data_IF_635388961666
#
_entry.id   IF_635388961666
#
_cell.length_a   1.000
_cell.length_b   1.000
_cell.length_c   1.000
_cell.angle_alpha   90.00
_cell.angle_beta   90.00
_cell.angle_gamma   90.00
#
_symmetry.space_group_name_H-M   'P 1'
#
loop_
_entity.id
_entity.type
_entity.pdbx_description
1 polymer ?
#
# COMPACT_ATOMS: atom_id res chain seq x y z
N UNK A 1 -23.03 3.64 3.59
CA UNK A 1 -24.14 4.67 3.83
C UNK A 1 -25.22 4.54 5.16
N UNK A 2 -25.19 3.67 6.05
CA UNK A 2 -25.65 3.75 7.71
C UNK A 2 -24.90 3.67 8.39
N UNK A 3 -24.05 3.29 8.87
CA UNK A 3 -22.76 3.26 9.68
C UNK A 3 -22.76 4.44 10.37
N UNK A 4 -22.41 4.73 12.08
CA UNK A 4 -22.41 5.93 12.71
C UNK A 4 -23.69 6.54 13.01
N UNK A 5 -24.47 6.17 12.63
CA UNK A 5 -25.64 6.91 12.64
C UNK A 5 -26.10 7.06 14.12
N UNK A 6 -25.67 6.78 14.88
CA UNK A 6 -25.94 6.44 16.75
C UNK A 6 -26.65 5.97 17.22
N UNK A 7 -27.69 6.53 18.02
CA UNK A 7 -28.84 5.38 18.22
C UNK A 7 -30.36 5.97 17.21
N UNK A 8 -29.97 6.19 16.19
CA UNK A 8 -31.14 6.10 14.88
C UNK A 8 -30.69 5.10 13.96
N UNK A 9 -29.64 3.76 14.38
CA UNK A 9 -29.37 2.76 14.04
C UNK A 9 -28.37 2.46 13.89
N UNK A 10 -28.19 0.86 14.87
CA UNK A 10 -27.65 0.02 16.03
C UNK A 10 -27.02 -1.31 14.97
N UNK A 11 -27.33 -1.48 13.78
CA UNK A 11 -27.71 -2.16 13.48
C UNK A 11 -27.60 -1.79 11.78
N UNK A 12 -26.49 -1.34 11.39
CA UNK A 12 -25.99 -0.97 10.27
C UNK A 12 -25.78 -1.91 8.89
N UNK A 13 -26.59 -1.85 7.76
CA UNK A 13 -26.14 -2.76 6.82
C UNK A 13 -24.89 -2.88 6.50
N UNK A 14 -24.06 -3.56 5.74
CA UNK A 14 -23.12 -3.76 4.99
C UNK A 14 -23.16 -3.17 3.25
N UNK A 15 -22.86 -2.44 3.17
CA UNK A 15 -22.98 -1.99 1.82
C UNK A 15 -22.21 -2.61 1.28
N UNK A 16 -22.55 -2.76 -0.26
CA UNK A 16 -21.48 -3.68 -1.13
C UNK A 16 -20.21 -3.17 -1.40
N UNK A 17 -19.13 -3.68 -1.78
CA UNK A 17 -18.02 -3.09 -1.88
C UNK A 17 -18.34 -2.44 -3.23
N UNK A 18 -18.71 -2.31 -3.95
CA UNK A 18 -19.51 -2.09 -5.45
C UNK A 18 -19.51 -0.55 -5.04
N UNK A 19 -20.93 -0.37 -5.17
CA UNK A 19 -21.69 0.60 -4.28
C UNK A 19 -20.66 1.52 -3.59
N UNK A 20 -19.82 1.01 -2.45
CA UNK A 20 -18.59 1.99 -1.81
C UNK A 20 -17.52 2.82 -2.69
N UNK A 21 -16.96 1.71 -4.16
CA UNK A 21 -16.40 2.63 -4.45
C UNK A 21 -16.91 3.63 -5.56
N UNK A 22 -18.22 3.31 -5.91
CA UNK A 22 -18.72 3.97 -6.72
C UNK A 22 -19.23 5.62 -5.98
N UNK A 23 -19.56 5.30 -4.82
CA UNK A 23 -19.71 6.81 -3.56
C UNK A 23 -18.82 7.29 -3.60
N UNK A 24 -17.62 6.39 -3.25
CA UNK A 24 -15.92 7.07 -2.61
C UNK A 24 -15.48 7.61 -3.69
N UNK A 25 -15.88 7.34 -4.96
CA UNK A 25 -15.29 8.58 -6.09
C UNK A 25 -16.13 9.99 -6.32
N UNK A 26 -17.34 9.70 -5.81
CA UNK A 26 -18.38 10.94 -6.03
C UNK A 26 -18.05 12.06 -4.90
N UNK A 27 -17.72 10.94 -3.73
CA UNK A 27 -17.48 12.32 -2.69
C UNK A 27 -15.75 12.91 -2.72
N UNK A 28 -15.25 12.31 -3.27
CA UNK A 28 -13.92 12.88 -3.37
C UNK A 28 -13.76 13.63 -4.44
N UNK A 29 -14.56 13.93 -5.36
CA UNK A 29 -14.87 14.59 -6.67
C UNK A 29 -15.48 16.18 -6.17
N UNK A 30 -16.58 15.45 -5.04
CA UNK A 30 -17.48 16.95 -4.35
C UNK A 30 -16.41 17.25 -3.85
N UNK A 31 -16.03 16.56 -2.74
CA UNK A 31 -15.14 17.39 -1.76
C UNK A 31 -13.92 17.95 -2.31
N UNK A 32 -13.29 17.55 -3.25
CA UNK A 32 -12.45 18.56 -4.38
C UNK A 32 -12.91 19.69 -4.78
N UNK A 33 -14.16 19.79 -5.18
CA UNK A 33 -14.95 20.71 -5.48
C UNK A 33 -15.26 21.74 -4.87
N UNK A 34 -15.49 21.56 -3.39
CA UNK A 34 -15.96 22.39 -2.34
C UNK A 34 -14.91 23.26 -2.01
N UNK A 35 -13.20 22.92 -1.90
CA UNK A 35 -12.46 24.13 -2.05
C UNK A 35 -12.63 25.61 -2.93
N UNK A 36 -13.65 26.53 -2.69
CA UNK A 36 -13.66 27.76 -3.23
C UNK A 36 -13.00 28.65 -3.05
N UNK A 37 -12.00 28.44 -2.80
CA UNK A 37 -11.30 29.60 -1.80
C UNK A 37 -11.83 30.39 -0.86
N UNK A 38 -12.34 30.38 -0.14
CA UNK A 38 -13.42 31.20 1.30
C UNK A 38 -12.74 30.72 2.43
N UNK A 39 -12.94 30.92 3.75
CA UNK A 39 -12.45 30.81 4.74
C UNK A 39 -10.97 29.65 4.90
N UNK A 40 -9.87 30.11 5.48
CA UNK A 40 -8.78 29.26 5.54
C UNK A 40 -8.92 27.75 6.09
N UNK A 41 -8.04 26.64 6.28
CA UNK A 41 -8.49 25.26 6.83
C UNK A 41 -7.59 25.61 8.30
N UNK A 42 -8.08 25.71 9.17
CA UNK A 42 -7.26 25.83 10.77
C UNK A 42 -7.14 24.33 11.47
N UNK A 43 -5.96 24.64 11.60
CA UNK A 43 -5.85 23.60 12.58
C UNK A 43 -5.48 21.63 11.59
N UNK A 44 -4.97 21.73 10.37
CA UNK A 44 -4.50 20.80 9.75
C UNK A 44 -2.79 20.66 9.63
N UNK A 45 -2.64 19.69 10.21
CA UNK A 45 -1.14 19.05 10.94
C UNK A 45 -0.84 18.42 9.46
N UNK A 46 -1.59 18.14 8.53
CA UNK A 46 -0.83 17.39 7.40
C UNK A 46 -0.43 18.12 6.65
N UNK A 47 -1.29 19.36 5.99
CA UNK A 47 -0.88 19.95 4.40
C UNK A 47 -0.94 21.35 4.99
N UNK A 48 -1.05 21.78 6.44
CA UNK A 48 -1.00 23.30 6.77
C UNK A 48 -2.26 24.12 6.06
N UNK A 49 -3.23 23.87 5.85
CA UNK A 49 -3.89 24.14 5.49
C UNK A 49 -4.22 24.20 3.75
N UNK A 50 -3.17 23.86 3.10
CA UNK A 50 -3.53 24.00 1.65
C UNK A 50 -4.58 23.43 0.51
N UNK A 51 -5.54 24.05 0.34
CA UNK A 51 -6.54 22.91 -0.24
C UNK A 51 -5.84 22.34 -2.18
N UNK A 52 -4.92 22.85 -2.62
CA UNK A 52 -4.40 22.55 -3.56
C UNK A 52 -3.82 21.43 -3.08
N UNK A 53 -3.35 20.75 -2.23
CA UNK A 53 -2.58 19.91 -1.62
C UNK A 53 -3.52 18.47 -1.56
N UNK A 54 -4.43 19.21 -0.65
CA UNK A 54 -5.66 18.46 -0.33
C UNK A 54 -6.40 17.93 -1.63
N UNK A 55 -6.67 18.49 -2.79
CA UNK A 55 -7.03 18.38 -4.02
C UNK A 55 -5.90 17.01 -4.96
N UNK A 56 -5.15 17.22 -4.76
CA UNK A 56 -3.49 16.52 -5.41
C UNK A 56 -3.99 15.25 -4.46
N UNK A 57 -4.31 15.21 -3.18
CA UNK A 57 -4.34 14.17 -2.38
C UNK A 57 -5.42 13.21 -2.77
N UNK A 58 -6.78 13.66 -2.75
CA UNK A 58 -8.37 13.03 -2.99
C UNK A 58 -8.03 12.98 -4.69
N UNK A 59 -7.35 13.48 -5.63
CA UNK A 59 -7.33 12.96 -6.90
C UNK A 59 -6.42 11.57 -6.74
N UNK A 60 -4.99 11.71 -5.94
CA UNK A 60 -4.15 10.16 -6.19
C UNK A 60 -5.07 9.37 -5.60
N UNK A 61 -5.56 9.40 -4.43
CA UNK A 61 -5.90 8.59 -4.15
C UNK A 61 -7.93 7.75 -4.67
N UNK A 62 -8.75 8.93 -5.94
CA UNK A 62 -8.92 8.22 -6.73
C UNK A 62 -8.45 7.56 -7.92
N UNK A 63 -7.10 7.82 -8.24
CA UNK A 63 -6.60 6.99 -9.08
C UNK A 63 -5.80 5.77 -8.95
N UNK A 64 -5.37 5.35 -7.49
CA UNK A 64 -4.97 4.03 -7.33
C UNK A 64 -6.63 3.36 -7.26
N UNK A 65 -7.49 4.31 -6.38
CA UNK A 65 -8.99 3.42 -6.23
C UNK A 65 -9.26 2.45 -7.71
N UNK A 66 -9.27 3.43 -8.69
CA UNK A 66 -9.92 3.29 -10.19
C UNK A 66 -8.62 2.15 -10.64
N UNK A 67 -7.50 2.05 -10.46
CA UNK A 67 -6.72 1.29 -11.08
C UNK A 67 -7.13 0.07 -10.38
N UNK A 68 -7.77 -0.17 -9.08
CA UNK A 68 -7.96 -1.35 -8.01
C UNK A 68 -9.39 -1.70 -8.61
N UNK A 69 -9.80 -1.63 -9.52
CA UNK A 69 -10.88 -1.52 -10.40
C UNK A 69 -10.59 -2.68 -11.64
N UNK A 70 -9.38 -2.34 -12.28
CA UNK A 70 -8.69 -3.06 -13.58
C UNK A 70 -9.33 -4.63 -13.87
N UNK A 71 -9.44 -4.96 -13.11
CA UNK A 71 -9.91 -6.56 -13.42
C UNK A 71 -11.56 -6.85 -12.80
N UNK A 72 -12.15 -6.08 -11.99
CA UNK A 72 -13.85 -6.13 -11.88
C UNK A 72 -14.36 -5.30 -12.45
N UNK A 73 -14.10 -3.74 -12.85
CA UNK A 73 -14.71 -2.76 -13.68
C UNK A 73 -13.50 -2.10 -14.50
N UNK A 74 -13.04 -2.78 -15.53
CA UNK A 74 -12.03 -2.14 -16.09
C UNK A 74 -12.96 -0.54 -17.33
N UNK A 75 -13.81 -1.03 -17.30
CA UNK A 75 -14.60 0.44 -18.28
C UNK A 75 -14.73 1.27 -17.23
N UNK A 76 -15.50 1.69 -15.59
CA UNK A 76 -15.24 2.51 -14.85
C UNK A 76 -13.66 2.69 -14.58
N UNK A 77 -13.03 1.89 -14.04
CA UNK A 77 -12.05 2.29 -13.64
C UNK A 77 -11.03 3.01 -14.76
N UNK A 78 -11.16 2.91 -16.08
CA UNK A 78 -10.74 3.51 -16.87
C UNK A 78 -11.13 4.63 -17.13
N UNK A 79 -12.00 5.26 -16.93
CA UNK A 79 -12.97 6.45 -16.66
C UNK A 79 -12.60 7.27 -15.23
N UNK A 80 -12.24 6.77 -14.87
CA UNK A 80 -11.99 7.68 -13.15
C UNK A 80 -10.31 7.50 -12.84
N UNK A 81 -9.90 6.76 -13.60
CA UNK A 81 -8.48 7.12 -13.79
C UNK A 81 -7.42 8.16 -14.40
N UNK A 82 -8.46 8.19 -15.62
CA UNK A 82 -8.03 9.31 -16.47
C UNK A 82 -8.72 10.58 -16.12
N UNK A 83 -9.47 11.06 -15.54
CA UNK A 83 -10.03 11.69 -14.68
C UNK A 83 -9.34 12.28 -13.69
N UNK A 84 -8.73 11.50 -12.75
CA UNK A 84 -8.33 11.75 -11.77
C UNK A 84 -6.87 12.41 -11.61
N UNK A 85 -6.04 11.27 -13.38
CA UNK A 85 -4.82 12.05 -13.83
C UNK A 85 -4.59 13.49 -14.10
N UNK A 86 -5.91 13.97 -14.64
CA UNK A 86 -6.01 14.80 -15.22
C UNK A 86 -6.72 16.13 -15.00
N UNK A 87 -7.13 16.12 -13.45
CA UNK A 87 -7.32 16.47 -12.11
C UNK A 87 -5.95 17.18 -11.12
N UNK A 88 -5.12 15.83 -11.22
CA UNK A 88 -3.83 16.49 -10.95
C UNK A 88 -3.46 15.64 -9.85
N UNK A 89 -2.31 14.93 -9.70
CA UNK A 89 -1.73 13.85 -8.31
C UNK A 89 -0.75 13.95 -8.10
N UNK A 90 -0.20 13.70 -7.01
CA UNK A 90 0.99 13.44 -6.47
C UNK A 90 2.16 13.18 -6.99
N UNK A 91 3.45 13.05 -7.39
CA UNK A 91 4.22 12.72 -8.67
C UNK A 91 5.43 13.15 -8.51
N UNK A 92 5.66 13.61 -7.00
CA UNK A 92 7.15 14.02 -6.48
C UNK A 92 7.11 13.44 -4.85
N UNK A 93 7.93 13.44 -4.13
CA UNK A 93 8.66 12.94 -2.79
C UNK A 93 8.48 14.30 -1.65
N UNK A 94 8.16 15.77 -2.33
CA UNK A 94 7.84 17.12 -1.79
C UNK A 94 6.24 16.50 -1.40
N UNK A 95 5.70 16.26 -2.54
CA UNK A 95 4.27 16.49 -2.54
C UNK A 95 2.97 14.73 -1.64
N UNK A 96 4.25 14.03 -1.23
CA UNK A 96 3.75 13.07 -0.68
C UNK A 96 2.62 13.43 0.84
N UNK A 97 1.98 12.70 1.15
CA UNK A 97 1.01 12.65 2.11
C UNK A 97 1.57 11.73 3.06
N UNK A 98 1.91 13.05 4.45
CA UNK A 98 2.15 12.38 5.64
C UNK A 98 2.31 13.17 6.56
N UNK A 99 1.93 12.05 7.65
CA UNK A 99 1.55 12.58 9.24
C UNK A 99 3.03 12.74 9.66
N UNK A 100 3.24 13.71 10.00
CA UNK A 100 4.22 14.26 10.77
C UNK A 100 4.51 14.23 12.16
N UNK A 101 5.52 12.54 12.93
CA UNK A 101 5.39 12.97 14.11
C UNK A 101 6.27 13.28 15.14
N UNK A 102 5.95 13.40 16.56
CA UNK A 102 6.94 14.52 17.26
C UNK A 102 7.72 13.43 18.24
N UNK A 103 8.64 14.79 18.26
CA UNK A 103 10.08 13.92 19.31
C UNK A 103 9.06 14.20 20.70
N UNK A 104 8.09 13.85 21.03
CA UNK A 104 7.65 13.89 21.99
C UNK A 104 6.35 12.77 22.28
N UNK A 105 6.46 11.97 23.89
CA UNK A 105 5.70 10.79 23.97
C UNK A 105 3.78 10.65 23.29
N UNK A 106 3.39 12.07 23.55
CA UNK A 106 2.08 12.25 23.25
C UNK A 106 1.59 12.03 21.91
N UNK A 107 2.82 12.56 20.73
CA UNK A 107 2.62 12.30 19.25
C UNK A 107 4.09 11.56 18.58
N UNK A 108 4.83 10.80 19.05
CA UNK A 108 5.78 9.60 18.80
C UNK A 108 5.16 9.00 17.64
N UNK A 109 5.91 8.58 16.89
CA UNK A 109 5.70 7.49 16.04
C UNK A 109 5.37 5.95 16.79
N UNK A 110 4.35 5.37 15.92
CA UNK A 110 4.04 4.16 16.73
C UNK A 110 4.75 3.00 16.46
N UNK A 111 5.96 2.87 16.02
CA UNK A 111 6.95 2.07 15.29
C UNK A 111 7.96 2.19 16.60
N UNK A 112 8.35 3.41 16.96
CA UNK A 112 9.15 3.69 18.01
C UNK A 112 8.64 3.24 19.34
N UNK A 113 7.77 3.63 19.82
CA UNK A 113 6.43 2.76 20.72
C UNK A 113 6.47 1.58 21.01
N UNK A 114 6.35 0.82 19.65
CA UNK A 114 6.48 -0.64 19.25
C UNK A 114 7.69 -1.23 20.31
N UNK A 115 8.94 -0.64 19.32
CA UNK A 115 9.96 -0.88 19.86
C UNK A 115 10.92 -0.60 21.47
N UNK A 116 10.09 0.40 21.91
CA UNK A 116 10.61 0.50 23.56
C UNK A 116 10.18 -1.01 24.57
N UNK A 117 9.21 -1.55 24.09
CA UNK A 117 9.13 -2.82 24.54
C UNK A 117 8.90 -4.19 23.95
N UNK A 118 8.61 -4.55 22.55
CA UNK A 118 9.03 -5.23 21.74
C UNK A 118 10.28 -5.18 20.92
N UNK A 119 10.62 -6.39 20.61
CA UNK A 119 11.62 -6.94 19.48
C UNK A 119 11.75 -7.85 19.07
N UNK A 120 10.17 -8.17 18.30
CA UNK A 120 9.75 -9.04 17.85
C UNK A 120 9.56 -8.57 15.92
N UNK A 121 9.63 -7.50 15.85
CA UNK A 121 9.22 -6.89 14.70
C UNK A 121 11.16 -7.23 13.97
N UNK A 122 10.71 -8.08 13.01
CA UNK A 122 11.86 -8.41 11.69
C UNK A 122 11.12 -8.12 10.34
N UNK A 123 12.37 -7.65 9.66
CA UNK A 123 12.36 -7.64 8.32
C UNK A 123 12.24 -9.24 7.64
N UNK A 124 11.21 -9.62 7.22
CA UNK A 124 10.80 -11.35 6.63
C UNK A 124 11.71 -11.55 5.68
N UNK A 125 12.32 -12.94 5.81
CA UNK A 125 13.49 -13.71 5.30
C UNK A 125 12.85 -13.32 3.48
N UNK A 126 11.48 -13.70 3.15
CA UNK A 126 10.94 -13.43 1.78
C UNK A 126 11.22 -11.73 1.00
N UNK A 127 11.30 -10.91 1.98
CA UNK A 127 11.39 -9.77 2.11
C UNK A 127 12.72 -9.51 1.41
N UNK A 128 13.77 -9.85 2.14
CA UNK A 128 15.08 -9.66 2.37
C UNK A 128 15.68 -10.17 1.22
N UNK A 129 15.48 -11.28 1.24
CA UNK A 129 15.76 -12.46 -0.21
C UNK A 129 15.46 -11.35 -1.07
N UNK A 130 14.50 -10.88 -1.67
CA UNK A 130 13.55 -10.16 -2.47
C UNK A 130 15.07 -8.92 -3.19
N UNK A 131 15.02 -8.26 -1.95
CA UNK A 131 15.90 -6.99 -1.70
C UNK A 131 17.72 -7.23 -1.96
N UNK A 132 17.59 -8.50 -1.81
CA UNK A 132 19.61 -9.19 -1.55
C UNK A 132 19.48 -9.23 -3.19
N UNK A 133 18.57 -10.19 -3.77
CA UNK A 133 19.01 -10.53 -5.01
C UNK A 133 18.96 -9.32 -5.85
N UNK A 134 18.10 -8.57 -5.55
CA UNK A 134 18.21 -7.11 -6.60
C UNK A 134 19.23 -6.09 -6.16
N UNK A 135 20.40 -6.55 -5.20
CA UNK A 135 21.14 -5.75 -4.31
C UNK A 135 20.74 -4.32 -4.35
N UNK A 136 19.07 -4.04 -3.56
CA UNK A 136 18.70 -3.02 -3.38
C UNK A 136 19.36 -2.00 -2.48
N UNK A 137 19.43 -1.01 -3.26
CA UNK A 137 20.05 0.19 -2.36
C UNK A 137 18.88 0.80 -1.11
N UNK A 138 17.92 0.32 -0.66
CA UNK A 138 16.92 0.63 -0.22
C UNK A 138 17.32 -0.53 0.98
N UNK A 139 17.90 -2.00 1.03
CA UNK A 139 18.16 -2.71 2.06
C UNK A 139 18.69 -1.94 3.58
N UNK A 140 19.69 -1.33 3.19
CA UNK A 140 20.61 -0.76 4.59
C UNK A 140 19.50 0.12 5.21
N UNK A 141 18.73 1.16 4.62
CA UNK A 141 17.61 1.77 5.35
C UNK A 141 16.23 0.85 5.77
N UNK A 142 15.92 -0.33 5.46
CA UNK A 142 15.11 -0.84 5.54
C UNK A 142 15.22 -1.76 6.67
N UNK A 143 16.20 -2.58 6.86
CA UNK A 143 16.90 -3.18 7.63
C UNK A 143 18.18 -2.70 8.64
N UNK A 144 18.08 -2.78 10.05
CA UNK A 144 19.69 -3.25 10.59
C UNK A 144 19.51 -4.52 10.59
N UNK A 145 21.36 -4.35 10.55
CA UNK A 145 21.72 -5.89 11.23
C UNK A 145 21.58 -6.51 12.46
N UNK A 146 21.40 -7.81 12.52
CA UNK A 146 21.34 -8.24 13.59
C UNK A 146 22.60 -7.81 14.86
N UNK A 147 22.42 -7.43 15.99
CA UNK A 147 22.74 -6.94 17.57
C UNK A 147 23.60 -8.22 18.06
N UNK A 148 23.86 -9.90 17.81
CA UNK A 148 24.48 -10.59 17.77
C UNK A 148 26.14 -10.30 17.21
N UNK A 149 26.12 -10.03 16.25
CA UNK A 149 27.62 -9.45 15.87
C UNK A 149 27.88 -9.58 14.15
N UNK A 150 26.61 -10.21 13.90
CA UNK A 150 26.06 -11.09 12.63
C UNK A 150 26.51 -9.59 11.48
N UNK A 151 27.63 -9.65 10.68
CA UNK A 151 27.95 -8.72 9.51
C UNK A 151 26.85 -8.96 8.67
N UNK A 152 26.06 -9.83 7.97
CA UNK A 152 25.43 -9.85 7.80
C UNK A 152 23.59 -9.66 7.41
N UNK A 153 22.74 -9.40 6.52
CA UNK A 153 21.51 -8.92 7.31
C UNK A 153 20.86 -10.61 7.56
N UNK A 154 19.63 -10.31 8.28
CA UNK A 154 19.40 -12.15 8.74
C UNK A 154 17.73 -11.70 8.75
N UNK A 155 16.84 -12.22 8.16
CA UNK A 155 15.39 -12.39 7.65
C UNK A 155 15.00 -13.20 8.78
N UNK A 156 13.91 -12.96 8.97
CA UNK A 156 12.98 -13.78 10.23
C UNK A 156 11.33 -14.62 9.46
N UNK A 157 12.70 -16.15 9.56
CA UNK A 157 10.96 -17.13 9.14
C UNK A 157 9.93 -16.63 9.63
N UNK A 158 8.78 -16.72 9.09
CA UNK A 158 7.20 -16.92 9.19
C UNK A 158 6.04 -17.79 9.05
N UNK A 159 5.09 -17.89 9.24
CA UNK A 159 4.58 -19.55 9.73
C UNK A 159 5.04 -20.90 9.85
N UNK A 160 5.51 -20.81 11.09
CA UNK A 160 6.52 -21.83 11.60
C UNK A 160 5.53 -22.23 12.50
N UNK A 161 5.13 -24.10 12.27
CA UNK A 161 4.42 -25.02 12.77
C UNK A 161 4.55 -24.53 14.82
N UNK A 162 5.99 -24.16 14.86
CA UNK A 162 6.08 -24.24 16.62
C UNK A 162 6.91 -22.63 16.63
N UNK A 163 6.96 -22.38 18.02
CA UNK A 163 7.96 -20.95 18.41
C UNK A 163 9.29 -21.93 17.83
N UNK A 164 10.37 -21.03 16.88
CA UNK A 164 11.50 -21.64 16.48
C UNK A 164 13.13 -21.43 17.33
N UNK A 165 12.60 -20.71 18.56
CA UNK A 165 13.82 -20.45 19.71
C UNK A 165 14.58 -19.31 18.73
N UNK A 166 14.15 -18.87 17.52
CA UNK A 166 14.88 -17.84 17.21
C UNK A 166 14.96 -16.75 18.57
N UNK A 167 16.28 -16.08 18.14
CA UNK A 167 16.72 -15.17 19.07
C UNK A 167 16.46 -13.75 18.84
N UNK A 168 15.89 -12.95 19.14
CA UNK A 168 15.87 -11.73 18.88
C UNK A 168 16.85 -10.62 18.61
N UNK A 169 18.12 -11.29 19.36
CA UNK A 169 18.97 -10.45 18.47
C UNK A 169 20.00 -10.80 17.74
N UNK A 170 19.58 -11.98 16.52
CA UNK A 170 20.04 -12.20 15.17
C UNK A 170 19.19 -12.67 14.12
N UNK A 171 17.94 -11.72 14.27
CA UNK A 171 17.65 -10.92 13.56
C UNK A 171 17.56 -9.84 13.10
N UNK A 172 17.23 -9.63 11.43
CA UNK A 172 17.63 -7.94 11.20
C UNK A 172 15.93 -7.24 11.46
N UNK A 173 16.12 -6.75 12.43
CA UNK A 173 15.06 -5.30 12.58
C UNK A 173 14.90 -4.44 11.23
N UNK A 174 13.25 -4.04 11.57
CA UNK A 174 13.00 -2.75 10.82
C UNK A 174 14.14 -1.70 10.69
N UNK A 175 14.77 -0.94 9.99
CA UNK A 175 15.57 -0.09 9.98
C UNK A 175 15.26 1.76 11.15
N UNK A 176 16.47 1.60 12.08
CA UNK A 176 16.46 2.30 12.85
C UNK A 176 16.37 3.77 12.29
N UNK A 177 16.21 4.49 11.97
CA UNK A 177 15.71 5.24 11.17
C UNK A 177 14.38 5.65 10.50
N UNK A 178 13.32 4.34 10.45
CA UNK A 178 12.02 4.66 9.89
C UNK A 178 11.07 4.16 11.29
N UNK A 179 12.21 4.25 12.67
CA UNK A 179 11.07 4.15 13.94
C UNK A 179 11.84 4.94 14.31
N UNK A 180 12.48 6.14 14.73
CA UNK A 180 12.78 7.19 15.38
C UNK A 180 11.46 8.03 16.27
N UNK A 181 11.21 8.71 16.95
CA UNK A 181 10.50 9.24 17.80
C UNK A 181 9.39 10.11 16.91
N UNK A 182 10.46 10.47 16.01
CA UNK A 182 9.52 11.40 15.12
C UNK A 182 9.91 11.46 13.88
N UNK A 183 9.82 10.02 13.45
CA UNK A 183 9.98 9.41 12.06
C UNK A 183 8.65 9.76 11.69
N UNK A 184 8.76 10.28 10.07
CA UNK A 184 7.32 10.34 8.99
C UNK A 184 6.33 8.83 9.43
N UNK A 185 5.18 8.90 8.89
CA UNK A 185 4.33 7.84 8.90
C UNK A 185 3.82 8.30 7.07
N UNK A 186 3.98 7.52 6.03
CA UNK A 186 3.32 8.18 4.66
C UNK A 186 2.07 7.58 4.28
N UNK A 187 1.38 8.07 4.51
CA UNK A 187 0.11 7.90 4.47
C UNK A 187 -0.33 7.84 2.73
N UNK A 188 -0.08 8.72 2.07
CA UNK A 188 0.19 8.42 0.37
C UNK A 188 1.45 8.75 -0.33
N UNK A 189 1.91 7.92 -1.02
CA UNK A 189 3.40 8.06 -1.44
C UNK A 189 3.02 8.45 -2.86
N UNK A 190 4.03 9.16 -3.33
CA UNK A 190 3.87 10.11 -4.65
C UNK A 190 4.84 8.61 -5.68
N UNK A 191 5.58 7.85 -4.84
CA UNK A 191 5.97 6.76 -5.56
C UNK A 191 5.31 5.40 -5.58
N UNK A 192 4.02 5.01 -5.19
CA UNK A 192 2.66 4.07 -5.22
C UNK A 192 2.47 5.00 -5.92
N UNK A 193 2.13 6.00 -6.69
CA UNK A 193 1.24 6.97 -7.80
C UNK A 193 1.55 6.78 -8.96
N UNK A 194 2.87 6.64 -8.58
CA UNK A 194 3.96 6.84 -10.44
C UNK A 194 3.79 5.15 -10.59
N UNK A 195 3.90 4.54 -9.98
CA UNK A 195 3.85 3.28 -10.29
C UNK A 195 2.37 2.67 -10.82
N UNK A 196 1.42 3.36 -10.04
CA UNK A 196 -0.09 3.53 -10.29
C UNK A 196 -0.66 4.15 -12.16
N UNK A 197 0.13 5.14 -12.23
CA UNK A 197 0.38 5.64 -13.31
C UNK A 197 1.35 4.86 -14.90
N UNK A 198 2.32 3.90 -14.53
CA UNK A 198 2.46 3.28 -15.24
C UNK A 198 2.06 1.89 -15.21
N UNK A 199 1.49 1.14 -14.83
CA UNK A 199 0.69 0.45 -14.86
C UNK A 199 -0.74 0.74 -15.50
N UNK A 200 -1.28 1.84 -15.73
CA UNK A 200 -2.45 2.69 -16.31
C UNK A 200 -1.71 2.70 -17.85
N UNK A 201 -0.66 3.53 -18.07
CA UNK A 201 -0.10 3.14 -19.45
C UNK A 201 0.40 2.02 -19.81
N UNK A 202 0.23 0.38 -19.62
CA UNK A 202 0.34 -0.22 -19.70
C UNK A 202 -0.58 -1.03 -20.24
N UNK A 203 -1.77 -0.34 -19.56
CA UNK A 203 -3.51 -0.88 -19.68
C UNK A 203 -4.23 -0.46 -20.75
N UNK A 204 -3.60 0.99 -21.30
CA UNK A 204 -3.58 1.58 -22.73
C UNK A 204 -4.92 2.59 -21.96
N UNK A 205 -4.58 2.84 -20.37
CA UNK A 205 -5.76 4.28 -19.74
C UNK A 205 -4.95 5.22 -19.90
N UNK A 206 -5.06 5.38 -21.16
CA UNK A 206 -4.32 6.32 -22.06
C UNK A 206 -5.41 7.25 -23.08
N UNK A 207 -5.03 8.17 -23.57
CA UNK A 207 -5.68 9.08 -24.78
C UNK A 207 -5.63 8.10 -25.84
N UNK A 208 -4.43 7.51 -26.04
CA UNK A 208 -4.32 6.68 -27.22
C UNK A 208 -5.08 5.21 -27.14
N UNK A 209 -5.67 5.24 -26.09
CA UNK A 209 -6.62 3.73 -25.72
C UNK A 209 -5.69 2.36 -25.90
N UNK A 210 -4.08 2.63 -26.35
CA UNK A 210 -3.66 1.37 -26.14
C UNK A 210 -2.59 1.21 -25.40
N UNK A 211 -2.11 0.09 -25.07
CA UNK A 211 -0.42 -0.03 -24.35
C UNK A 211 0.78 1.15 -24.63
N UNK A 212 0.93 1.90 -23.99
CA UNK A 212 2.10 2.95 -24.18
C UNK A 212 3.57 2.62 -23.12
N UNK A 213 4.48 1.65 -23.29
CA UNK A 213 5.23 0.87 -23.08
C UNK A 213 6.49 2.11 -22.95
N UNK A 214 6.74 3.31 -23.58
CA UNK A 214 7.51 4.60 -23.34
C UNK A 214 7.06 4.68 -21.98
N UNK A 215 6.22 5.63 -21.82
CA UNK A 215 5.27 6.44 -21.13
C UNK A 215 5.11 5.76 -19.52
N UNK A 216 5.38 4.29 -19.77
CA UNK A 216 4.94 3.35 -18.60
C UNK A 216 6.52 3.07 -18.13
N UNK A 217 7.52 2.90 -18.74
CA UNK A 217 9.53 2.39 -18.17
C UNK A 217 9.43 3.57 -17.50
N UNK A 218 9.11 5.22 -18.35
CA UNK A 218 9.24 6.37 -17.50
C UNK A 218 7.99 6.84 -15.94
N UNK A 219 7.49 6.32 -16.47
CA UNK A 219 7.05 6.57 -14.79
C UNK A 219 7.34 5.32 -13.77
N UNK A 220 7.36 3.98 -14.15
CA UNK A 220 8.16 3.03 -13.73
C UNK A 220 9.76 3.34 -12.99
N UNK A 221 10.21 4.10 -14.16
CA UNK A 221 11.70 4.35 -13.23
C UNK A 221 11.51 5.55 -12.54
N UNK A 222 10.86 6.99 -12.91
CA UNK A 222 10.59 7.51 -11.83
C UNK A 222 10.13 7.26 -10.42
N UNK A 223 8.75 6.33 -10.36
CA UNK A 223 8.80 5.26 -9.08
C UNK A 223 9.66 4.96 -8.05
N UNK A 224 10.56 3.71 -8.90
CA UNK A 224 12.30 3.94 -8.18
C UNK A 224 12.86 5.01 -7.75
N UNK A 225 13.45 5.78 -8.15
CA UNK A 225 13.85 7.19 -7.74
C UNK A 225 13.21 7.46 -6.61
N UNK A 226 11.61 8.15 -6.98
CA UNK A 226 11.11 8.23 -6.28
C UNK A 226 11.02 8.14 -4.59
N UNK A 227 10.79 6.41 -5.06
CA UNK A 227 10.98 5.62 -3.61
C UNK A 227 12.26 6.00 -3.07
N UNK A 228 13.70 4.94 -3.62
CA UNK A 228 14.52 6.07 -3.15
C UNK A 228 14.53 7.33 -1.95
N UNK A 229 14.31 8.01 -3.27
CA UNK A 229 14.51 9.39 -2.58
C UNK A 229 13.87 9.42 -1.19
N UNK A 230 12.35 8.87 -1.15
CA UNK A 230 11.43 9.40 0.19
C UNK A 230 11.91 7.92 1.32
N UNK A 231 12.92 7.64 1.10
CA UNK A 231 13.26 6.44 2.32
C UNK A 231 14.74 6.35 2.13
N UNK A 232 15.08 8.23 1.39
CA UNK A 232 16.69 8.31 1.72
C UNK A 232 17.86 7.55 1.37
N UNK A 233 17.54 6.80 0.17
CA UNK A 233 18.74 6.24 -0.35
C UNK A 233 19.30 6.63 -1.58
N UNK A 234 18.47 7.65 -2.10
CA UNK A 234 19.06 7.77 -3.23
C UNK A 234 20.34 8.30 -3.76
N UNK A 235 21.18 7.83 -4.74
CA UNK A 235 22.44 7.69 -5.01
C UNK A 235 22.44 8.01 -6.61
N UNK A 236 22.34 8.64 -7.04
CA UNK A 236 22.06 8.87 -8.84
C UNK A 236 23.13 7.63 -9.66
N UNK A 237 24.55 7.05 -9.35
CA UNK A 237 24.96 6.27 -9.89
C UNK A 237 24.13 5.16 -9.32
N UNK A 238 24.11 4.62 -7.82
CA UNK A 238 23.49 3.29 -7.77
C UNK A 238 21.96 3.21 -8.00
N UNK A 239 20.99 4.05 -8.14
CA UNK A 239 19.94 4.13 -9.14
C UNK A 239 20.17 3.99 -10.24
N UNK A 240 21.29 4.67 -11.11
CA UNK A 240 21.50 4.48 -12.33
C UNK A 240 22.31 2.74 -12.58
N UNK A 241 22.23 2.07 -11.58
CA UNK A 241 22.84 0.66 -11.69
C UNK A 241 21.84 -0.43 -11.57
N UNK A 242 21.02 0.40 -10.45
CA UNK A 242 19.83 -0.37 -10.13
C UNK A 242 18.73 -0.74 -11.06
N UNK A 243 18.57 0.40 -12.15
CA UNK A 243 17.43 0.23 -13.16
C UNK A 243 18.03 -0.36 -14.04
N UNK A 244 18.79 -0.28 -14.32
CA UNK A 244 20.06 -1.12 -15.38
C UNK A 244 20.26 -3.01 -15.21
N UNK A 245 19.87 -3.22 -13.87
CA UNK A 245 19.62 -4.87 -13.77
C UNK A 245 18.54 -5.59 -14.57
N UNK A 246 18.92 -6.88 -15.19
CA UNK A 246 18.28 -7.80 -15.58
C UNK A 246 16.85 -7.75 -14.92
N UNK A 247 16.94 -8.09 -13.80
CA UNK A 247 15.47 -8.29 -12.74
C UNK A 247 14.88 -6.76 -12.35
N UNK A 248 15.42 -5.55 -12.78
CA UNK A 248 14.65 -4.44 -12.55
C UNK A 248 14.03 -4.03 -13.74
N UNK A 249 15.33 -3.87 -14.49
CA UNK A 249 15.04 -3.01 -16.11
C UNK A 249 13.14 -3.27 -16.67
N UNK A 250 12.73 -2.33 -17.24
CA UNK A 250 11.44 -2.09 -17.55
C UNK A 250 11.57 -3.39 -18.64
N UNK A 251 10.50 -4.45 -18.47
CA UNK A 251 10.33 -5.25 -19.83
C UNK A 251 8.98 -4.61 -20.64
N UNK A 252 8.53 -4.29 -21.73
CA UNK A 252 7.32 -4.57 -21.41
C UNK A 252 6.30 -6.12 -21.76
N UNK A 253 7.00 -7.19 -21.81
CA UNK A 253 6.54 -8.54 -21.58
C UNK A 253 5.99 -8.94 -19.99
N UNK A 254 7.13 -8.52 -19.18
CA UNK A 254 7.28 -8.80 -17.76
C UNK A 254 6.64 -7.16 -16.70
N UNK A 255 5.70 -6.27 -17.73
CA UNK A 255 5.53 -4.87 -17.36
C UNK A 255 4.84 -4.70 -16.28
N UNK A 256 3.49 -5.62 -15.75
CA UNK A 256 3.04 -5.45 -14.54
C UNK A 256 3.22 -6.37 -13.48
N UNK A 257 4.04 -6.86 -13.70
CA UNK A 257 4.96 -7.79 -12.59
C UNK A 257 6.25 -6.86 -12.14
N UNK A 258 6.99 -6.66 -13.09
CA UNK A 258 7.89 -5.95 -12.51
C UNK A 258 7.50 -4.46 -12.12
N UNK A 259 6.41 -3.79 -12.09
CA UNK A 259 5.47 -2.61 -11.76
C UNK A 259 5.32 -3.30 -10.59
N UNK A 260 4.50 -4.32 -9.95
CA UNK A 260 4.27 -4.37 -8.76
C UNK A 260 5.18 -4.94 -8.16
N UNK A 261 6.05 -5.49 -8.36
CA UNK A 261 7.04 -6.15 -7.60
C UNK A 261 7.91 -4.73 -6.82
N UNK A 262 8.17 -3.27 -7.98
CA UNK A 262 8.83 -2.40 -7.26
C UNK A 262 8.00 -1.51 -6.45
N UNK A 263 6.65 -1.61 -6.63
CA UNK A 263 5.50 -1.40 -6.16
C UNK A 263 5.22 -1.61 -4.36
N UNK A 264 5.51 -3.21 -4.42
CA UNK A 264 5.81 -4.09 -2.89
C UNK A 264 6.57 -3.33 -2.54
N UNK A 265 8.23 -2.50 -2.91
CA UNK A 265 8.97 -2.64 -2.40
C UNK A 265 8.70 -0.87 -1.85
N UNK A 266 8.11 0.07 -2.60
CA UNK A 266 7.50 1.40 -2.27
C UNK A 266 7.18 1.26 -1.16
N UNK A 267 5.91 0.22 -0.91
CA UNK A 267 5.05 0.30 0.17
C UNK A 267 5.27 -0.40 1.23
N UNK A 268 6.54 -0.48 1.59
CA UNK A 268 7.20 -0.73 2.89
C UNK A 268 6.87 0.04 3.98
N UNK A 269 6.25 -0.59 4.86
CA UNK A 269 5.57 0.07 6.22
C UNK A 269 4.00 -0.19 5.78
N UNK A 270 3.62 0.27 4.67
CA UNK A 270 2.14 0.77 3.94
C UNK A 270 1.66 -0.82 3.18
N UNK A 271 1.63 -1.36 4.88
CA UNK A 271 1.28 -3.23 4.71
C UNK A 271 -0.41 -3.57 3.52
N UNK A 272 -1.39 -2.84 4.39
CA UNK A 272 -2.58 -2.55 3.91
C UNK A 272 -2.98 -2.49 2.61
N UNK A 273 -1.86 -1.50 1.93
CA UNK A 273 -1.60 -1.09 0.66
C UNK A 273 -1.14 -1.89 -0.35
N UNK A 274 -0.21 -2.70 -0.01
CA UNK A 274 1.01 -3.65 -0.26
C UNK A 274 0.38 -4.94 -0.42
N UNK A 275 -0.78 -5.39 0.66
CA UNK A 275 -1.69 -6.41 0.35
C UNK A 275 -3.04 -6.43 -0.36
N UNK A 276 -3.56 -4.85 -1.00
CA UNK A 276 -4.29 -4.95 -1.55
C UNK A 276 -4.08 -5.15 -3.21
N UNK A 277 -2.58 -4.17 -3.31
CA UNK A 277 -1.98 -4.66 -4.88
C UNK A 277 -1.34 -6.23 -5.09
N UNK A 278 -1.02 -6.84 -3.68
CA UNK A 278 -0.74 -8.04 -4.40
C UNK A 278 -1.98 -8.79 -4.57
N UNK A 279 -2.99 -8.76 -4.04
CA UNK A 279 -4.52 -9.92 -4.12
C UNK A 279 -4.85 -9.64 -5.60
N UNK A 280 -4.62 -7.89 -5.97
CA UNK A 280 -5.01 -7.94 -7.12
C UNK A 280 -4.51 -8.30 -8.57
N UNK A 281 -2.79 -8.24 -8.19
CA UNK A 281 -1.67 -8.56 -9.39
C UNK A 281 -1.71 -9.81 -9.53
N UNK A 282 -1.41 -10.46 -7.87
CA UNK A 282 -0.21 -11.72 -8.38
C UNK A 282 1.07 -11.38 -7.62
N UNK A 283 1.32 -9.94 -7.65
CA UNK A 283 2.70 -9.77 -7.55
C UNK A 283 3.34 -9.00 -6.36
N UNK A 284 4.42 -9.36 -5.38
CA UNK A 284 5.58 -10.60 -6.21
C UNK A 284 4.85 -11.77 -6.16
N UNK A 285 5.27 -12.72 -6.59
CA UNK A 285 5.28 -14.21 -6.62
C UNK A 285 5.20 -14.79 -4.93
N UNK A 286 4.09 -14.89 -3.84
CA UNK A 286 4.51 -15.35 -2.95
C UNK A 286 4.22 -16.97 -2.77
N UNK A 287 4.82 -17.54 -1.89
CA UNK A 287 4.70 -18.78 -1.12
C UNK A 287 3.68 -18.72 0.44
N UNK A 288 3.06 -19.60 0.64
CA UNK A 288 2.26 -19.51 2.26
C UNK A 288 3.44 -19.96 2.32
N UNK A 289 3.67 -19.71 3.84
CA UNK A 289 4.43 -19.78 5.35
C UNK A 289 4.16 -21.80 5.24
N UNK A 290 5.54 -22.26 6.03
CA UNK A 290 5.54 -23.86 5.59
C UNK A 290 4.59 -24.09 6.86
N UNK A 291 3.45 -23.94 7.53
CA UNK A 291 2.56 -24.12 8.46
C UNK A 291 1.35 -23.45 8.12
N UNK A 292 0.40 -23.42 7.01
CA UNK A 292 -0.54 -22.61 6.99
C UNK A 292 -1.94 -22.90 7.71
N UNK A 293 -2.44 -22.02 8.49
CA UNK A 293 -3.83 -22.11 9.24
C UNK A 293 -5.04 -21.88 8.48
N UNK A 294 -4.73 -21.15 6.81
CA UNK A 294 -5.87 -20.85 6.42
C UNK A 294 -6.58 -22.73 6.14
N UNK A 295 -7.80 -22.09 5.38
CA UNK A 295 -8.61 -23.15 4.78
C UNK A 295 -7.81 -23.44 3.22
N UNK A 296 -7.72 -24.65 2.83
CA UNK A 296 -6.78 -24.72 1.58
C UNK A 296 -5.42 -24.59 1.46
N UNK A 297 -4.40 -23.95 2.91
CA UNK A 297 -3.03 -23.18 3.21
C UNK A 297 -3.05 -22.15 1.92
N UNK A 298 -3.98 -21.29 1.65
CA UNK A 298 -3.44 -20.48 0.96
C UNK A 298 -3.22 -19.05 1.77
N UNK A 299 -2.93 -17.92 0.88
CA UNK A 299 -2.45 -16.97 1.81
C UNK A 299 -3.58 -16.13 2.21
N UNK A 300 -4.38 -15.48 3.37
CA UNK A 300 -5.11 -14.46 3.45
C UNK A 300 -5.66 -14.09 2.42
N UNK A 301 -6.42 -13.40 2.06
CA UNK A 301 -7.08 -12.48 1.10
C UNK A 301 -8.16 -11.48 1.30
N UNK A 302 -8.68 -11.47 2.20
CA UNK A 302 -9.43 -10.84 3.48
C UNK A 302 -9.15 -10.84 4.58
N UNK A 303 -9.97 -10.11 5.52
CA UNK A 303 -10.14 -10.64 7.25
C UNK A 303 -11.28 -11.08 7.42
N UNK A 304 -11.80 -11.94 8.06
CA UNK A 304 -13.31 -11.79 8.88
C UNK A 304 -13.69 -10.83 9.78
N UNK A 305 -15.10 -10.99 9.39
CA UNK A 305 -15.82 -9.87 9.82
C UNK A 305 -16.11 -10.56 11.99
N UNK A 306 -15.65 -9.41 12.60
CA UNK A 306 -15.51 -9.31 13.93
C UNK A 306 -16.81 -10.55 14.49
N UNK A 307 -16.53 -11.19 15.76
CA UNK A 307 -17.31 -11.55 16.08
C UNK A 307 -18.32 -10.63 17.09
N UNK A 308 -18.43 -10.25 17.17
CA UNK A 308 -19.30 -8.76 17.31
C UNK A 308 -20.54 -8.89 16.18
N UNK A 309 -19.81 -8.62 14.54
CA UNK A 309 -21.33 -8.34 13.69
C UNK A 309 -22.24 -9.89 14.09
N UNK A 310 -21.92 -10.67 14.11
CA UNK A 310 -22.91 -11.92 14.14
C UNK A 310 -23.55 -11.83 15.50
N UNK A 311 -22.79 -11.48 16.58
CA UNK A 311 -23.53 -11.71 17.82
C UNK A 311 -24.32 -10.48 18.07
N UNK A 312 -24.53 -9.00 17.39
CA UNK A 312 -24.87 -7.81 17.51
C UNK A 312 -25.60 -7.55 16.05
N UNK A 313 -24.98 -7.96 15.07
CA UNK A 313 -26.12 -7.61 14.06
C UNK A 313 -26.30 -8.27 12.80
N UNK A 314 -26.76 -9.41 13.61
CA UNK A 314 -26.80 -11.24 12.40
C UNK A 314 -27.34 -10.97 11.25
N UNK A 315 -28.56 -10.01 11.44
CA UNK A 315 -29.61 -10.37 10.34
C UNK A 315 -28.70 -9.93 9.01
N UNK A 316 -28.22 -8.40 9.06
CA UNK A 316 -26.77 -7.79 8.35
C UNK A 316 -26.29 -8.59 7.92
N UNK A 317 -25.51 -9.44 8.88
CA UNK A 317 -24.17 -10.39 8.80
C UNK A 317 -24.85 -11.52 7.92
N UNK A 318 -25.56 -11.97 8.23
CA UNK A 318 -26.38 -13.14 7.02
C UNK A 318 -26.48 -12.95 5.83
N UNK A 319 -27.30 -11.37 5.46
CA UNK A 319 -27.40 -11.17 3.87
C UNK A 319 -26.16 -10.64 3.30
N UNK A 320 -25.07 -10.20 4.25
CA UNK A 320 -23.53 -9.90 3.52
C UNK A 320 -22.88 -11.59 2.86
N UNK A 321 -22.90 -12.63 3.71
CA UNK A 321 -22.83 -13.67 3.75
C UNK A 321 -22.87 -14.14 2.70
N UNK A 322 -24.65 -14.41 2.30
CA UNK A 322 -25.50 -14.66 1.57
C UNK A 322 -25.02 -13.72 -0.33
N UNK A 323 -24.36 -12.68 -0.04
CA UNK A 323 -24.02 -12.29 -1.07
C UNK A 323 -22.83 -12.39 -1.70
N UNK A 324 -21.28 -12.22 -0.63
CA UNK A 324 -20.11 -12.56 -0.92
C UNK A 324 -20.14 -13.76 -0.75
N UNK A 325 -20.20 -14.08 -0.06
CA UNK A 325 -20.05 -16.06 -0.10
C UNK A 325 -19.11 -16.00 1.52
N UNK A 326 -18.62 -17.21 1.87
CA UNK A 326 -18.61 -17.43 3.40
C UNK A 326 -17.57 -16.41 4.05
N UNK A 327 -17.35 -16.49 5.03
CA UNK A 327 -16.79 -15.26 6.16
C UNK A 327 -15.19 -16.55 6.34
N UNK A 328 -14.95 -16.48 5.06
CA UNK A 328 -13.50 -17.18 5.32
C UNK A 328 -12.18 -16.03 4.63
N UNK A 329 -11.49 -16.07 5.04
CA UNK A 329 -10.12 -15.28 4.85
C UNK A 329 -9.67 -15.58 3.75
N UNK A 330 -9.91 -16.38 2.67
CA UNK A 330 -9.32 -16.97 1.48
C UNK A 330 -10.54 -16.47 0.69
N UNK A 331 -11.99 -16.06 1.20
CA UNK A 331 -12.67 -15.37 -0.03
C UNK A 331 -12.53 -14.01 -0.48
N UNK A 332 -12.79 -14.24 -1.46
CA UNK A 332 -12.69 -12.88 -2.69
C UNK A 332 -13.30 -11.83 -2.81
N UNK A 333 -12.68 -10.40 -2.79
CA UNK A 333 -12.73 -9.49 -2.57
C UNK A 333 -13.58 -9.36 -4.01
N UNK A 334 -14.45 -8.25 -3.91
CA UNK A 334 -15.38 -7.81 -5.81
C UNK A 334 -14.01 -7.35 -6.40
N UNK A 335 -12.92 -6.24 -6.06
CA UNK A 335 -11.69 -5.71 -6.84
C UNK A 335 -10.52 -6.47 -6.60
N UNK A 336 -10.92 -7.98 -6.12
CA UNK A 336 -9.60 -8.92 -6.28
C UNK A 336 -10.41 -10.30 -6.94
N UNK A 337 -10.92 -10.19 -8.00
CA UNK A 337 -11.64 -11.45 -8.85
C UNK A 337 -10.82 -12.35 -9.38
N UNK A 338 -11.15 -13.30 -9.98
CA UNK A 338 -10.42 -14.56 -10.33
C UNK A 338 -9.56 -14.03 -11.66
#
# INVERSE_FOLDING_TARGET
SEALLQNANLVPKFDKQEDIYVDLFKELKEASAQFDGGVAVTGDIFLNGSAERWKSFANSVRLIMALRLSKANPTLGKTEFLAAKADGVVTTAETNFEYQHLAETANQNAWFGRYLTRFDYAISTTFLDFLEDRADPRLPVFADKPTDGNANYVGMPFGLASTSGIANNSVSYVGINLRKQNSVERVLSSAHVLFTLAEGEKLGWNAGNAPDDAQAALYYNDGIKVSMEEFGAYDATAYAAYIAQPTVAYAPADAIRLISEQRWTALYLNGYEAWAEWRRTGFPVLSPGPSPLSVGGQIPRRQAYQVAERDLNLTNYNAVIADQGPDEVATRMYIDPQ
#
